data_IF_487134261086
#
_entry.id   IF_487134261086
#
_cell.length_a   1.000
_cell.length_b   1.000
_cell.length_c   1.000
_cell.angle_alpha   90.00
_cell.angle_beta   90.00
_cell.angle_gamma   90.00
#
_symmetry.space_group_name_H-M   'P 1'
#
loop_
_entity.id
_entity.type
_entity.pdbx_description
1 polymer ?
#
# COMPACT_ATOMS: atom_id res chain seq x y z
N UNK A 1 -6.82 -10.10 -36.79
CA UNK A 1 -7.14 -9.20 -35.80
C UNK A 1 -5.94 -9.62 -34.87
N UNK A 2 -5.15 -8.69 -33.87
CA UNK A 2 -4.24 -8.47 -33.29
C UNK A 2 -4.99 -9.83 -31.50
N UNK A 3 -3.82 -10.70 -31.38
CA UNK A 3 -3.85 -11.39 -30.22
C UNK A 3 -3.07 -11.11 -29.21
N UNK A 4 -3.58 -10.99 -27.84
CA UNK A 4 -1.95 -10.29 -27.10
C UNK A 4 -2.45 -11.47 -25.68
N UNK A 5 -1.44 -12.03 -25.34
CA UNK A 5 -1.28 -13.08 -24.14
C UNK A 5 -0.87 -12.30 -22.71
N UNK A 6 -1.44 -12.31 -21.86
CA UNK A 6 -1.26 -11.75 -20.84
C UNK A 6 -1.08 -12.70 -20.20
N UNK A 7 0.31 -13.10 -19.16
CA UNK A 7 0.85 -13.71 -17.67
C UNK A 7 0.78 -13.55 -16.76
N UNK A 8 0.08 -14.22 -16.26
CA UNK A 8 -0.23 -13.53 -14.66
C UNK A 8 -1.55 -12.94 -14.72
N UNK A 9 -2.68 -13.60 -13.39
CA UNK A 9 -3.79 -13.13 -13.77
C UNK A 9 -3.93 -12.35 -12.01
N UNK A 10 -2.97 -11.73 -12.00
CA UNK A 10 -3.08 -10.39 -11.07
C UNK A 10 -4.05 -9.05 -11.13
N UNK A 11 -3.64 -7.92 -10.09
CA UNK A 11 -4.37 -7.11 -11.25
C UNK A 11 -4.20 -6.36 -11.79
N UNK A 12 -2.98 -6.36 -12.00
CA UNK A 12 -2.57 -5.61 -13.10
C UNK A 12 -2.55 -6.21 -14.48
N UNK A 13 -2.18 -7.50 -14.81
CA UNK A 13 -2.34 -8.18 -15.46
C UNK A 13 -4.30 -7.97 -15.73
N UNK A 14 -4.86 -8.59 -15.50
CA UNK A 14 -6.20 -8.49 -15.25
C UNK A 14 -6.57 -7.09 -15.68
N UNK A 15 -6.67 -6.04 -15.07
CA UNK A 15 -6.91 -4.74 -16.06
C UNK A 15 -6.23 -4.57 -17.46
N UNK A 16 -4.89 -4.78 -17.35
CA UNK A 16 -4.47 -4.53 -18.60
C UNK A 16 -5.00 -5.35 -19.84
N UNK A 17 -5.43 -6.53 -19.18
CA UNK A 17 -6.01 -7.80 -20.44
C UNK A 17 -7.58 -7.06 -20.14
N UNK A 18 -8.52 -6.45 -19.35
CA UNK A 18 -9.86 -5.64 -19.31
C UNK A 18 -9.40 -4.64 -20.82
N UNK A 19 -8.70 -3.80 -20.37
CA UNK A 19 -8.17 -2.79 -21.21
C UNK A 19 -8.36 -3.09 -23.05
N UNK A 20 -7.83 -4.02 -22.94
CA UNK A 20 -7.37 -4.38 -24.48
C UNK A 20 -8.54 -4.77 -24.84
N UNK A 21 -9.37 -5.55 -24.17
CA UNK A 21 -10.20 -6.97 -24.65
C UNK A 21 -11.32 -5.38 -24.55
N UNK A 22 -11.52 -4.72 -24.06
CA UNK A 22 -12.47 -3.04 -24.15
C UNK A 22 -12.16 -2.13 -25.46
N UNK A 23 -10.61 -2.69 -26.10
CA UNK A 23 -10.34 -1.71 -27.35
C UNK A 23 -10.46 -2.40 -28.42
N UNK A 24 -11.17 -3.85 -28.44
CA UNK A 24 -11.51 -5.31 -29.21
C UNK A 24 -10.07 -6.20 -29.89
N UNK A 25 -9.04 -6.50 -28.80
CA UNK A 25 -7.83 -7.05 -28.67
C UNK A 25 -8.46 -8.55 -28.61
N UNK A 26 -8.22 -9.39 -29.17
CA UNK A 26 -8.34 -11.07 -28.63
C UNK A 26 -7.29 -11.09 -27.66
N UNK A 27 -7.68 -11.20 -26.49
CA UNK A 27 -6.68 -11.03 -25.60
C UNK A 27 -7.36 -13.00 -24.37
N UNK A 28 -5.80 -13.73 -24.37
CA UNK A 28 -5.83 -14.45 -22.88
C UNK A 28 -5.14 -14.80 -22.13
N UNK A 29 -5.49 -14.68 -21.13
CA UNK A 29 -4.84 -14.85 -19.52
C UNK A 29 -4.48 -15.78 -19.38
N UNK A 30 -3.17 -16.13 -18.74
CA UNK A 30 -2.67 -17.49 -18.54
C UNK A 30 -2.13 -17.30 -17.22
N UNK A 31 -2.57 -17.66 -16.01
CA UNK A 31 -2.57 -17.89 -14.23
C UNK A 31 -2.04 -19.48 -14.23
N UNK A 32 -0.92 -19.39 -13.77
CA UNK A 32 -0.30 -20.59 -12.62
C UNK A 32 -0.85 -20.98 -11.83
N UNK A 33 -1.94 -20.40 -10.79
CA UNK A 33 -2.45 -20.73 -9.68
C UNK A 33 -3.94 -21.20 -10.12
N UNK A 34 -4.12 -21.53 -8.86
CA UNK A 34 -6.29 -21.87 -9.28
C UNK A 34 -6.90 -20.66 -9.02
N UNK A 35 -6.46 -19.30 -8.80
CA UNK A 35 -7.30 -18.15 -8.34
C UNK A 35 -6.84 -17.06 -9.33
N UNK A 36 -7.35 -15.94 -9.29
CA UNK A 36 -6.86 -14.58 -9.63
C UNK A 36 -6.59 -13.74 -8.37
N UNK A 37 -5.92 -12.72 -8.81
CA UNK A 37 -5.67 -11.54 -7.70
C UNK A 37 -4.50 -11.75 -7.14
N UNK A 38 -3.51 -12.63 -7.64
CA UNK A 38 -2.23 -12.48 -7.23
C UNK A 38 -2.08 -12.14 -5.89
N UNK A 39 -1.32 -11.66 -5.46
CA UNK A 39 -1.24 -10.43 -4.18
C UNK A 39 -1.86 -9.53 -3.49
N UNK A 40 -3.65 -9.57 -4.35
CA UNK A 40 -4.55 -9.19 -3.43
C UNK A 40 -5.05 -10.71 -3.20
N UNK A 41 -5.61 -10.62 -2.33
CA UNK A 41 -6.35 -12.77 -1.80
C UNK A 41 -6.95 -12.75 -0.54
N UNK A 42 -8.40 -12.55 -0.72
CA UNK A 42 -9.12 -12.63 0.30
C UNK A 42 -9.48 -13.58 0.85
N UNK A 43 -9.76 -14.50 2.13
CA UNK A 43 -10.16 -15.59 2.58
C UNK A 43 -11.15 -15.42 3.57
N UNK A 44 -11.70 -16.85 4.17
CA UNK A 44 -12.45 -17.35 5.30
C UNK A 44 -11.70 -17.53 5.95
N UNK A 45 -11.61 -17.22 7.71
CA UNK A 45 -11.87 -18.13 8.87
C UNK A 45 -12.45 -19.10 8.95
N UNK A 46 -11.93 -19.78 9.80
CA UNK A 46 -13.23 -21.05 10.34
C UNK A 46 -14.55 -20.69 10.66
N UNK A 47 -14.27 -19.28 11.39
CA UNK A 47 -15.53 -18.60 11.74
C UNK A 47 -16.73 -17.94 11.02
N UNK A 48 -16.04 -18.03 9.73
CA UNK A 48 -16.48 -17.07 8.87
C UNK A 48 -16.16 -16.19 8.47
N UNK A 49 -15.38 -15.21 9.38
CA UNK A 49 -14.85 -13.61 9.43
C UNK A 49 -14.04 -13.88 7.99
N UNK A 50 -13.57 -12.69 7.04
CA UNK A 50 -13.33 -12.29 6.02
C UNK A 50 -11.71 -12.15 6.63
N UNK A 51 -10.90 -12.51 5.83
CA UNK A 51 -9.57 -12.23 6.13
C UNK A 51 -8.12 -11.97 5.12
N UNK A 52 -8.28 -10.60 4.74
CA UNK A 52 -7.33 -10.56 3.81
C UNK A 52 -5.60 -10.91 3.60
N UNK A 53 -5.19 -11.99 3.35
CA UNK A 53 -3.96 -12.55 3.09
C UNK A 53 -3.07 -11.73 2.74
N UNK A 54 -3.82 -10.82 1.68
CA UNK A 54 -2.51 -9.81 1.41
C UNK A 54 -3.38 -8.48 0.25
N UNK A 55 -3.08 -7.44 0.11
CA UNK A 55 -3.39 -6.34 -0.25
C UNK A 55 -5.19 -5.89 0.41
N UNK A 56 -4.48 -5.55 1.88
CA UNK A 56 -5.41 -5.81 3.02
C UNK A 56 -5.91 -4.14 2.79
N UNK A 57 -4.99 -2.65 2.63
CA UNK A 57 -5.74 -1.42 2.97
C UNK A 57 -6.10 -0.92 1.41
N UNK A 58 -7.09 -0.33 0.90
CA UNK A 58 -7.49 0.96 -0.11
C UNK A 58 -7.56 2.23 0.73
N UNK A 59 -6.63 2.81 0.50
CA UNK A 59 -6.57 4.31 1.29
C UNK A 59 -7.21 4.76 0.69
N UNK A 60 -8.15 6.29 1.22
CA UNK A 60 -8.63 7.05 0.88
C UNK A 60 -7.34 7.72 -0.59
N UNK A 61 -8.42 8.46 -1.69
CA UNK A 61 -6.72 8.90 -3.00
C UNK A 61 -6.41 7.89 -3.64
N UNK A 62 -6.58 6.90 -3.39
CA UNK A 62 -6.30 5.65 -4.15
C UNK A 62 -7.02 5.68 -5.58
N UNK A 63 -7.58 6.71 -6.28
CA UNK A 63 -8.27 6.92 -7.47
C UNK A 63 -8.52 5.81 -8.16
N UNK A 64 -7.28 5.31 -8.64
CA UNK A 64 -7.58 4.03 -9.90
C UNK A 64 -8.25 2.75 -9.07
N UNK A 65 -8.26 2.36 -8.14
CA UNK A 65 -8.76 1.31 -7.01
C UNK A 65 -9.97 1.85 -7.20
N UNK A 66 -10.64 2.90 -6.68
CA UNK A 66 -11.70 3.31 -6.51
C UNK A 66 -12.70 3.71 -7.48
N UNK A 67 -12.05 4.12 -9.20
CA UNK A 67 -12.89 3.82 -10.22
C UNK A 67 -13.21 2.59 -10.55
N UNK A 68 -12.00 1.99 -10.86
CA UNK A 68 -12.22 0.51 -10.49
C UNK A 68 -13.03 -0.69 -10.02
N UNK A 69 -12.99 0.02 -8.37
CA UNK A 69 -14.74 -0.81 -7.58
C UNK A 69 -15.59 -0.42 -8.30
N UNK A 70 -15.48 1.12 -7.67
CA UNK A 70 -17.26 2.04 -8.61
C UNK A 70 -17.43 1.35 -9.86
N UNK A 71 -16.60 0.82 -11.21
CA UNK A 71 -16.75 0.56 -12.50
C UNK A 71 -17.68 -0.96 -12.32
N UNK A 72 -17.03 -1.46 -11.12
CA UNK A 72 -17.38 -3.13 -11.26
C UNK A 72 -18.41 -3.02 -10.19
N UNK A 73 -18.92 -2.31 -9.56
CA UNK A 73 -20.21 -2.27 -8.76
C UNK A 73 -19.71 -2.48 -7.27
N UNK A 74 -18.87 -2.25 -6.93
CA UNK A 74 -18.18 -3.13 -6.03
C UNK A 74 -18.15 -1.60 -4.56
N UNK A 75 -18.77 -2.17 -3.37
CA UNK A 75 -18.68 -1.21 -2.41
C UNK A 75 -17.28 -1.48 -1.84
N UNK A 76 -16.86 -0.24 -0.93
CA UNK A 76 -15.83 0.09 -0.36
C UNK A 76 -16.37 0.62 1.06
N UNK A 77 -16.31 -0.31 1.90
CA UNK A 77 -16.51 -0.26 3.55
C UNK A 77 -15.62 0.69 4.61
N UNK A 78 -15.61 1.32 5.30
CA UNK A 78 -14.28 1.38 6.00
C UNK A 78 -14.15 0.62 7.01
N UNK A 79 -12.95 0.54 7.61
CA UNK A 79 -12.01 -0.58 8.05
C UNK A 79 -12.15 -0.45 9.63
N UNK A 80 -12.58 0.87 10.13
CA UNK A 80 -12.30 1.62 11.22
C UNK A 80 -10.94 1.22 12.04
N UNK A 81 -10.15 1.26 11.29
CA UNK A 81 -8.61 1.17 11.58
C UNK A 81 -8.04 2.07 10.44
N UNK A 82 -7.16 3.27 11.00
CA UNK A 82 -6.04 3.94 10.53
C UNK A 82 -4.48 3.37 10.34
N UNK A 83 -4.66 3.82 9.33
CA UNK A 83 -2.95 3.57 9.18
C UNK A 83 -1.94 4.24 10.13
N UNK A 84 -1.99 5.55 9.96
CA UNK A 84 -1.18 6.47 11.39
C UNK A 84 -1.83 5.68 12.83
N UNK A 85 -2.49 4.95 13.30
CA UNK A 85 -2.91 4.33 14.59
C UNK A 85 -1.84 3.01 14.71
N UNK A 86 -0.93 2.99 13.83
CA UNK A 86 -0.29 1.91 14.60
C UNK A 86 1.21 2.39 15.79
N UNK A 87 1.11 2.01 16.33
CA UNK A 87 2.22 2.26 17.17
C UNK A 87 3.02 1.55 17.46
N UNK A 88 4.51 2.27 18.35
CA UNK A 88 5.43 0.97 18.56
C UNK A 88 4.95 0.28 19.74
N UNK A 89 5.61 -0.90 19.89
CA UNK A 89 5.27 -1.98 21.20
C UNK A 89 6.76 -1.85 22.06
N UNK A 90 6.38 -1.71 23.30
CA UNK A 90 5.15 -1.01 23.94
C UNK A 90 5.30 0.79 23.62
N UNK A 91 4.02 1.08 23.72
CA UNK A 91 3.63 2.50 22.81
C UNK A 91 4.24 3.73 23.82
N UNK A 92 5.12 4.34 23.52
CA UNK A 92 5.82 5.68 24.31
C UNK A 92 5.36 6.61 24.38
N UNK A 93 4.03 6.65 23.71
CA UNK A 93 3.40 8.21 23.62
C UNK A 93 3.59 9.17 22.97
N UNK A 94 4.29 8.80 21.40
CA UNK A 94 4.37 10.18 20.78
C UNK A 94 3.46 11.03 20.27
N UNK A 95 3.49 12.35 20.69
CA UNK A 95 3.05 13.05 19.72
C UNK A 95 3.17 13.15 18.58
N UNK A 96 2.23 13.02 17.98
CA UNK A 96 1.91 12.94 16.18
C UNK A 96 1.95 14.24 15.57
N UNK A 97 1.69 15.71 16.14
CA UNK A 97 2.49 16.77 15.53
C UNK A 97 3.70 16.90 15.70
N UNK A 98 4.59 16.34 16.67
CA UNK A 98 5.79 16.14 16.54
C UNK A 98 6.66 15.51 15.76
N UNK A 99 5.75 14.39 15.46
CA UNK A 99 5.98 13.24 14.83
C UNK A 99 6.27 13.11 13.05
N UNK A 100 5.00 13.65 12.90
CA UNK A 100 4.59 14.99 11.63
C UNK A 100 5.94 16.06 11.09
N UNK A 101 5.98 17.00 11.95
CA UNK A 101 6.90 17.96 12.11
C UNK A 101 8.26 17.25 11.31
N UNK A 102 9.17 15.98 12.42
CA UNK A 102 9.95 15.52 12.37
C UNK A 102 10.23 14.68 10.76
N UNK A 103 9.07 13.90 10.52
CA UNK A 103 8.81 13.60 9.06
C UNK A 103 9.43 14.65 7.95
N UNK A 104 8.51 15.68 8.08
CA UNK A 104 8.67 16.63 7.04
C UNK A 104 9.99 17.21 7.21
N UNK A 105 10.93 17.43 7.84
CA UNK A 105 12.41 17.88 8.53
C UNK A 105 13.08 16.17 7.63
N UNK A 106 12.67 15.34 7.71
CA UNK A 106 13.52 14.25 7.00
C UNK A 106 13.03 14.29 5.24
N UNK A 107 12.03 14.41 4.94
CA UNK A 107 11.70 14.68 3.11
C UNK A 107 12.38 15.90 2.84
N UNK A 108 12.48 17.10 3.74
CA UNK A 108 13.82 17.69 3.01
C UNK A 108 14.63 18.19 2.77
N UNK A 109 15.18 16.97 3.60
CA UNK A 109 16.63 16.72 3.68
C UNK A 109 17.01 15.82 2.60
N UNK A 110 16.17 14.70 2.74
CA UNK A 110 16.20 13.89 1.62
C UNK A 110 15.86 14.27 0.26
N UNK A 111 14.93 14.91 -0.48
CA UNK A 111 14.90 16.06 -1.56
C UNK A 111 16.58 16.22 -1.84
N UNK A 112 17.23 16.77 -0.82
CA UNK A 112 18.83 17.39 -1.12
C UNK A 112 19.74 16.30 -1.04
N UNK A 113 19.22 15.33 -0.69
CA UNK A 113 20.41 14.37 -0.87
C UNK A 113 19.81 12.90 -0.53
N UNK A 114 18.85 12.54 -2.01
CA UNK A 114 18.36 11.61 -2.31
C UNK A 114 19.08 9.78 -1.96
N UNK A 115 20.73 9.95 -2.25
CA UNK A 115 21.25 8.77 -2.26
C UNK A 115 21.64 8.44 -0.87
N UNK A 116 21.56 9.61 0.25
CA UNK A 116 22.17 9.36 1.73
C UNK A 116 21.21 8.38 2.37
N UNK A 117 22.58 7.55 3.37
CA UNK A 117 21.48 6.70 3.82
C UNK A 117 20.48 7.62 4.43
N UNK A 118 19.59 6.71 4.62
CA UNK A 118 18.15 6.41 5.22
C UNK A 118 17.87 6.80 6.90
N UNK A 119 18.81 6.05 7.24
CA UNK A 119 19.53 6.18 8.86
C UNK A 119 19.93 6.68 9.35
N UNK A 120 21.27 7.83 8.58
CA UNK A 120 22.07 9.28 8.60
C UNK A 120 20.96 10.08 8.51
N UNK A 121 20.35 10.46 7.56
CA UNK A 121 18.50 11.20 7.78
C UNK A 121 18.42 11.60 8.92
N UNK A 122 17.26 10.00 9.38
CA UNK A 122 16.70 9.66 10.33
C UNK A 122 17.74 10.32 11.33
N UNK A 123 19.35 9.85 11.63
CA UNK A 123 19.92 10.30 13.04
C UNK A 123 20.07 11.63 13.03
N UNK A 124 20.01 12.61 11.87
CA UNK A 124 20.53 13.84 11.79
C UNK A 124 19.08 14.94 12.12
N UNK A 125 18.25 14.39 11.78
CA UNK A 125 16.77 14.91 11.19
C UNK A 125 15.69 14.89 12.69
N UNK A 126 16.02 13.81 13.54
CA UNK A 126 15.12 13.64 13.92
C UNK A 126 15.71 13.08 15.68
N UNK A 127 16.10 14.01 16.47
CA UNK A 127 16.84 14.06 17.95
C UNK A 127 15.94 13.35 18.85
N UNK A 128 14.31 13.14 18.99
CA UNK A 128 14.15 12.27 19.59
C UNK A 128 13.80 11.13 18.98
N UNK A 129 14.17 9.89 19.95
CA UNK A 129 14.83 8.60 19.63
C UNK A 129 13.19 7.90 19.30
N UNK A 130 12.62 8.04 20.11
CA UNK A 130 11.03 7.46 20.02
C UNK A 130 10.97 7.56 18.49
N UNK A 131 10.43 8.68 18.35
CA UNK A 131 10.10 9.35 16.89
C UNK A 131 10.89 8.98 15.60
N UNK A 132 12.15 8.95 15.81
CA UNK A 132 13.16 8.36 14.97
C UNK A 132 12.73 7.20 14.80
N UNK A 133 12.72 6.07 15.80
CA UNK A 133 12.26 4.80 15.64
C UNK A 133 10.81 4.51 15.13
N UNK A 134 9.97 5.30 15.14
CA UNK A 134 8.66 5.39 14.50
C UNK A 134 8.83 5.40 13.20
N UNK A 135 9.36 6.31 12.25
CA UNK A 135 9.35 6.62 11.40
C UNK A 135 10.76 5.29 10.43
N UNK A 136 11.68 5.28 11.11
CA UNK A 136 12.80 4.28 10.76
C UNK A 136 11.89 2.51 10.29
N UNK A 137 10.70 2.45 11.43
CA UNK A 137 9.48 1.03 11.60
C UNK A 137 9.19 0.94 10.42
N UNK A 138 8.55 2.66 10.63
CA UNK A 138 7.40 3.01 8.99
C UNK A 138 8.17 2.74 7.80
N UNK A 139 9.02 3.37 7.91
CA UNK A 139 9.77 3.61 6.21
C UNK A 139 10.16 1.77 6.12
N UNK A 140 10.72 1.17 6.75
CA UNK A 140 10.76 -0.65 6.52
C UNK A 140 9.72 -1.13 5.82
N UNK A 141 8.48 -0.64 6.77
CA UNK A 141 7.13 -1.44 6.62
C UNK A 141 7.28 -1.19 5.20
N UNK A 142 6.79 0.10 4.70
CA UNK A 142 6.45 0.69 3.56
C UNK A 142 6.93 -0.26 2.18
N UNK A 143 8.37 -0.31 2.57
CA UNK A 143 9.37 -0.64 1.50
C UNK A 143 9.58 -1.70 1.25
N UNK A 144 9.06 -2.49 2.67
CA UNK A 144 9.38 -4.25 3.14
C UNK A 144 10.64 -4.19 2.51
N UNK A 145 11.60 -3.78 3.28
CA UNK A 145 13.26 -3.63 3.24
C UNK A 145 13.69 -3.41 4.57
N UNK A 146 14.50 -3.99 4.69
CA UNK A 146 15.54 -3.27 5.97
C UNK A 146 16.24 -1.54 5.45
N UNK A 147 15.38 -1.06 7.13
CA UNK A 147 15.76 0.47 7.08
C UNK A 147 17.30 0.77 6.47
N UNK A 148 17.95 0.27 7.66
CA UNK A 148 20.25 0.45 6.80
C UNK A 148 19.98 0.58 5.33
N UNK A 149 19.26 -0.39 4.48
CA UNK A 149 19.50 -0.80 3.47
C UNK A 149 18.59 0.54 2.30
N UNK A 150 18.29 1.47 3.03
CA UNK A 150 17.44 2.76 2.40
C UNK A 150 17.82 3.78 2.28
N UNK A 151 17.90 4.50 1.20
CA UNK A 151 18.38 6.18 1.03
C UNK A 151 17.37 6.56 0.95
N UNK A 152 17.60 8.06 1.31
CA UNK A 152 16.75 9.57 0.81
C UNK A 152 15.55 9.25 -0.02
N UNK A 153 16.00 8.81 -1.15
CA UNK A 153 14.77 8.66 -2.28
C UNK A 153 13.56 7.88 -1.75
N UNK A 154 14.25 6.70 -0.91
CA UNK A 154 13.28 5.62 -0.65
C UNK A 154 12.02 6.36 0.65
N UNK A 155 12.72 7.62 1.38
CA UNK A 155 12.07 7.88 2.57
C UNK A 155 11.36 9.73 1.98
N UNK A 156 11.71 9.71 1.11
CA UNK A 156 11.34 11.40 0.55
C UNK A 156 10.33 11.62 0.42
N UNK A 157 8.59 10.98 1.29
CA UNK A 157 7.95 11.17 1.11
C UNK A 157 7.08 10.44 2.20
N UNK A 158 7.87 10.46 3.76
CA UNK A 158 7.68 9.29 4.83
C UNK A 158 6.56 10.20 6.17
N UNK A 159 5.86 11.21 5.58
CA UNK A 159 4.91 12.32 6.15
C UNK A 159 3.64 11.14 6.12
N UNK A 160 3.70 10.85 4.60
CA UNK A 160 2.33 10.16 4.62
C UNK A 160 2.18 9.16 5.16
N UNK A 161 3.18 8.56 5.92
CA UNK A 161 2.59 7.26 6.69
C UNK A 161 2.04 7.76 8.17
N UNK A 162 2.21 9.34 8.04
CA UNK A 162 1.44 9.18 8.92
C UNK A 162 0.12 10.37 8.79
N UNK A 163 0.10 10.56 7.78
CA UNK A 163 -1.31 10.77 7.51
C UNK A 163 -2.73 10.29 7.97
N UNK A 164 -3.48 11.26 8.23
CA UNK A 164 -4.95 10.43 8.78
C UNK A 164 -6.04 10.36 7.59
N UNK A 165 -5.38 9.10 6.87
CA UNK A 165 -6.46 8.82 6.09
C UNK A 165 -7.06 7.42 6.48
N UNK A 166 -8.59 7.17 6.01
CA UNK A 166 -9.43 6.26 6.07
C UNK A 166 -8.75 5.16 4.94
N UNK A 167 -8.71 3.98 6.05
CA UNK A 167 -8.52 2.38 5.40
C UNK A 167 -9.65 1.91 5.15
N UNK A 168 -9.49 1.19 4.02
CA UNK A 168 -11.09 0.84 3.11
C UNK A 168 -10.86 -0.45 2.65
N UNK A 169 -11.83 -1.43 2.77
CA UNK A 169 -11.37 -2.62 1.93
C UNK A 169 -12.84 -2.35 0.83
N UNK A 170 -12.64 -3.23 0.13
CA UNK A 170 -14.56 -3.96 -0.83
C UNK A 170 -14.99 -4.69 0.24
N UNK A 171 -16.59 -4.15 0.12
CA UNK A 171 -17.49 -5.37 0.90
C UNK A 171 -17.30 -6.86 0.44
N UNK A 172 -17.08 -8.21 1.34
CA UNK A 172 -16.55 -9.01 0.97
C UNK A 172 -15.07 -9.72 0.31
N UNK A 173 -14.42 -8.53 0.46
CA UNK A 173 -13.04 -8.76 -0.10
C UNK A 173 -12.61 -8.11 -0.84
N UNK A 174 -11.23 -7.80 -0.49
CA UNK A 174 -10.74 -7.24 -1.94
C UNK A 174 -9.99 -7.84 -3.30
N UNK A 175 -10.16 -8.97 -3.10
CA UNK A 175 -9.93 -10.00 -3.92
C UNK A 175 -11.19 -10.04 -5.43
N UNK A 176 -12.42 -9.14 -4.97
CA UNK A 176 -13.63 -8.99 -5.64
C UNK A 176 -13.37 -8.25 -6.97
N UNK A 177 -12.19 -7.40 -6.97
CA UNK A 177 -11.71 -6.27 -7.71
C UNK A 177 -10.92 -7.21 -8.89
N UNK A 178 -10.24 -8.32 -8.49
CA UNK A 178 -10.11 -9.14 -9.68
C UNK A 178 -11.03 -10.13 -10.41
N UNK A 179 -11.88 -11.04 -9.48
CA UNK A 179 -12.95 -11.67 -9.96
C UNK A 179 -14.04 -11.29 -10.46
N UNK A 180 -14.25 -9.26 -9.93
CA UNK A 180 -14.65 -8.74 -11.48
C UNK A 180 -14.17 -7.96 -12.84
N UNK A 181 -12.88 -8.78 -13.24
CA UNK A 181 -12.51 -8.36 -14.27
C UNK A 181 -12.40 -9.41 -15.21
#
# INVERSE_FOLDING_TARGET
MARCIVIGAGLAGLVAADALARDGVDVEVLEARDRVGGRVWSARADGGGLIERAGEFITAGYAATEALADRLGLALDGMGIRYPDRALCPDPGIDRTAALAAAQRVEAAAATEPSAPALELLAREVPDPDIRELLASRAQSSASHPVEDLTGGHIGDISHLLDDVETRRVRGGNQGLAEGL
#
